data_IF_668977470267
#
_entry.id   IF_668977470267
#
_cell.length_a   1.000
_cell.length_b   1.000
_cell.length_c   1.000
_cell.angle_alpha   90.00
_cell.angle_beta   90.00
_cell.angle_gamma   90.00
#
_symmetry.space_group_name_H-M   'P 1'
#
loop_
_entity.id
_entity.type
_entity.pdbx_description
1 polymer ?
#
# COMPACT_ATOMS: atom_id res chain seq x y z
N UNK A 1 5.45 17.54 12.80
CA UNK A 1 5.59 17.82 13.78
C UNK A 1 3.81 18.48 14.13
N UNK A 2 3.29 18.07 14.98
CA UNK A 2 1.88 18.74 15.58
C UNK A 2 2.39 19.75 16.89
N UNK A 3 2.20 20.87 16.67
CA UNK A 3 2.41 21.77 18.31
C UNK A 3 1.61 22.15 18.59
N UNK A 4 0.82 21.63 19.87
CA UNK A 4 -0.31 22.09 20.54
C UNK A 4 -0.59 23.03 21.06
N UNK A 5 -0.17 24.14 19.96
CA UNK A 5 -0.21 25.92 20.44
C UNK A 5 0.03 26.28 21.71
N UNK A 6 1.48 26.44 22.34
CA UNK A 6 1.84 26.33 23.65
C UNK A 6 2.69 27.84 23.62
N UNK A 7 2.26 28.43 24.42
CA UNK A 7 3.11 29.74 24.10
C UNK A 7 3.67 29.96 25.89
N UNK A 8 4.74 30.95 25.89
CA UNK A 8 5.45 31.15 26.94
C UNK A 8 3.95 31.42 27.83
N UNK A 9 4.41 30.82 29.02
CA UNK A 9 3.15 31.24 30.38
C UNK A 9 2.14 30.24 30.45
N UNK A 10 1.71 29.45 29.28
CA UNK A 10 0.86 28.14 29.38
C UNK A 10 0.96 27.31 30.21
N UNK A 11 0.28 26.98 31.13
CA UNK A 11 0.26 26.18 32.36
C UNK A 11 -0.58 24.15 31.58
N UNK A 12 0.79 23.67 31.72
CA UNK A 12 0.24 21.92 31.23
C UNK A 12 -0.05 21.08 32.17
N UNK A 13 -1.18 20.83 31.56
CA UNK A 13 -1.73 19.68 32.78
C UNK A 13 -0.70 17.88 32.97
N UNK A 14 -0.55 17.59 34.02
CA UNK A 14 -0.46 16.10 34.00
C UNK A 14 -0.97 14.92 33.15
N UNK A 15 -0.28 14.63 32.00
CA UNK A 15 -1.07 13.82 31.24
C UNK A 15 -0.92 14.43 29.85
N UNK A 16 -1.00 15.79 29.95
CA UNK A 16 -1.06 16.31 28.61
C UNK A 16 -0.21 16.00 27.17
N UNK A 17 -0.51 15.94 25.96
CA UNK A 17 0.43 15.49 24.76
C UNK A 17 0.60 16.67 24.57
N UNK A 18 1.89 17.35 24.76
CA UNK A 18 2.55 18.62 24.24
C UNK A 18 3.48 18.86 22.84
N UNK A 19 3.49 17.59 22.09
CA UNK A 19 3.94 17.28 20.77
C UNK A 19 4.24 15.91 20.39
N UNK A 20 3.40 15.79 19.16
CA UNK A 20 4.05 14.58 18.77
C UNK A 20 5.04 14.45 17.49
N UNK A 21 6.43 13.80 17.60
CA UNK A 21 7.34 13.81 17.07
C UNK A 21 7.65 12.50 16.02
N UNK A 22 7.40 12.55 14.79
CA UNK A 22 7.24 11.67 13.63
C UNK A 22 9.03 11.46 12.79
N UNK A 23 9.41 10.31 13.37
CA UNK A 23 10.68 10.41 12.00
C UNK A 23 10.72 10.21 11.10
N UNK A 24 11.37 10.97 10.26
CA UNK A 24 11.34 11.37 8.53
C UNK A 24 11.75 10.73 7.83
N UNK A 25 12.45 9.48 8.21
CA UNK A 25 13.47 8.48 7.88
C UNK A 25 13.12 7.43 6.50
N UNK A 26 11.49 7.30 6.66
CA UNK A 26 11.00 6.62 6.17
C UNK A 26 9.08 6.36 5.59
N UNK A 27 9.10 6.97 3.71
CA UNK A 27 7.47 7.10 3.83
C UNK A 27 6.50 6.19 3.52
N UNK A 28 6.00 5.89 4.38
CA UNK A 28 5.10 4.31 3.95
C UNK A 28 3.71 4.46 3.04
N UNK A 29 2.84 4.38 2.16
CA UNK A 29 1.57 4.48 1.87
C UNK A 29 0.92 3.48 1.99
N UNK A 30 -0.36 3.82 3.28
CA UNK A 30 -0.98 3.08 3.43
C UNK A 30 -2.31 2.83 2.47
N UNK A 31 -2.49 1.58 2.49
CA UNK A 31 -3.69 1.73 0.82
C UNK A 31 -4.91 0.67 1.89
N UNK A 32 -5.94 0.78 1.42
CA UNK A 32 -7.46 0.47 1.88
C UNK A 32 -8.22 -0.32 0.99
N UNK A 33 -7.71 -1.48 0.90
CA UNK A 33 -8.51 -3.13 0.37
C UNK A 33 -9.12 -3.60 0.66
N UNK A 34 -10.34 -4.07 -0.41
CA UNK A 34 -11.82 -4.54 -0.07
C UNK A 34 -11.23 -5.88 0.19
N UNK A 35 -12.28 -6.60 1.13
CA UNK A 35 -12.29 -8.03 1.49
C UNK A 35 -12.35 -9.00 0.36
N UNK A 36 -12.91 -8.72 -0.40
CA UNK A 36 -12.71 -9.48 -1.87
C UNK A 36 -11.52 -9.54 -2.78
N UNK A 37 -10.92 -8.70 -2.67
CA UNK A 37 -9.28 -8.42 -3.36
C UNK A 37 -8.49 -8.69 -2.41
N UNK A 38 -8.40 -8.71 -1.16
CA UNK A 38 -6.85 -8.87 0.00
C UNK A 38 -6.04 -10.50 -0.33
N UNK A 39 -7.26 -11.29 -0.86
CA UNK A 39 -7.14 -12.66 -1.16
C UNK A 39 -5.72 -12.39 -2.12
N UNK A 40 -5.83 -11.72 -2.98
CA UNK A 40 -4.54 -11.91 -3.68
C UNK A 40 -3.58 -11.19 -3.74
N UNK A 41 -3.37 -10.05 -2.32
CA UNK A 41 -2.22 -9.32 -2.25
C UNK A 41 -1.33 -10.05 -1.21
N UNK A 42 -0.05 -10.28 -1.29
CA UNK A 42 0.72 -11.20 0.19
C UNK A 42 2.15 -9.52 -0.14
N UNK A 43 2.82 -10.43 1.15
CA UNK A 43 4.13 -9.36 1.73
C UNK A 43 5.03 -9.67 0.63
N UNK A 44 5.67 -8.66 0.31
CA UNK A 44 6.77 -8.54 -0.58
C UNK A 44 6.36 -8.46 -2.45
N UNK A 45 4.97 -7.81 -2.27
CA UNK A 45 3.98 -8.00 -3.77
C UNK A 45 4.75 -6.60 -4.54
N UNK A 46 5.35 -6.42 -5.57
CA UNK A 46 5.26 -5.35 -6.06
C UNK A 46 4.37 -4.44 -6.30
N UNK A 47 4.58 -3.02 -6.18
CA UNK A 47 3.59 -2.04 -6.46
C UNK A 47 4.29 -0.71 -7.16
N UNK A 48 2.92 -0.33 -7.92
CA UNK A 48 2.86 0.74 -8.20
C UNK A 48 2.24 2.13 -7.55
N UNK A 49 2.87 2.88 -7.25
CA UNK A 49 2.00 4.15 -6.23
C UNK A 49 2.15 5.50 -7.15
N UNK A 50 0.91 6.38 -7.76
CA UNK A 50 0.39 7.12 -8.39
C UNK A 50 0.22 8.61 -7.58
N UNK A 51 1.02 9.25 -7.31
CA UNK A 51 0.72 10.24 -6.00
C UNK A 51 -0.28 11.48 -6.78
N UNK A 52 -0.84 11.79 -6.25
CA UNK A 52 -2.66 12.29 -6.87
C UNK A 52 -1.27 13.76 -6.90
N UNK A 53 -0.46 14.70 -5.86
CA UNK A 53 -0.53 15.58 -6.63
C UNK A 53 0.61 16.02 -7.39
N UNK A 54 1.15 14.75 -8.04
CA UNK A 54 2.11 14.87 -9.10
C UNK A 54 1.42 14.20 -10.16
N UNK A 55 1.39 14.99 -11.36
CA UNK A 55 1.01 14.36 -12.98
C UNK A 55 1.30 13.16 -13.58
N UNK A 56 0.85 12.76 -13.65
CA UNK A 56 1.31 11.02 -13.98
C UNK A 56 2.21 11.41 -15.22
N UNK A 57 1.76 12.17 -15.66
CA UNK A 57 2.23 11.83 -17.83
C UNK A 57 3.85 12.95 -17.57
N UNK A 58 3.88 13.18 -16.49
CA UNK A 58 5.06 14.24 -16.15
C UNK A 58 5.87 13.66 -15.61
N UNK A 59 5.26 13.09 -14.16
CA UNK A 59 5.95 12.56 -12.95
C UNK A 59 6.23 10.70 -12.76
N UNK A 60 5.27 10.12 -13.81
CA UNK A 60 5.15 9.30 -13.39
C UNK A 60 4.55 8.41 -12.13
N UNK A 61 5.31 7.25 -11.89
CA UNK A 61 5.12 6.27 -10.72
C UNK A 61 6.21 6.07 -9.66
N UNK A 62 5.62 6.04 -8.40
CA UNK A 62 7.13 5.91 -7.66
C UNK A 62 6.82 4.18 -7.75
N UNK A 63 7.81 2.82 -7.50
CA UNK A 63 8.10 1.69 -7.45
C UNK A 63 8.25 1.82 -5.78
N UNK A 64 7.04 0.30 -5.74
CA UNK A 64 7.49 0.28 -3.83
C UNK A 64 7.27 -1.90 -3.67
N UNK A 65 6.91 -2.14 -2.51
CA UNK A 65 6.52 -3.42 -2.11
C UNK A 65 5.71 -3.53 -0.98
N UNK A 66 4.66 -4.33 -1.11
CA UNK A 66 4.20 -4.81 0.32
C UNK A 66 4.95 -4.90 1.79
N UNK A 67 4.68 -4.33 2.92
CA UNK A 67 5.53 -4.59 4.00
C UNK A 67 4.74 -5.11 4.80
N UNK A 68 3.53 -5.17 5.51
CA UNK A 68 2.38 -5.29 5.84
C UNK A 68 0.93 -5.55 5.68
N UNK A 69 0.27 -6.28 5.90
CA UNK A 69 -1.07 -6.66 6.09
C UNK A 69 -1.76 -6.64 6.93
N UNK A 70 -2.85 -5.96 7.55
CA UNK A 70 -3.35 -5.62 8.88
C UNK A 70 -4.49 -7.40 9.04
N UNK A 71 -3.89 -7.95 9.92
CA UNK A 71 -4.81 -9.47 10.15
C UNK A 71 -6.65 -9.65 10.44
N UNK A 72 -6.64 -7.46 10.59
CA UNK A 72 -8.50 -7.19 11.62
C UNK A 72 -8.27 -6.97 10.16
N UNK A 73 -10.27 -6.28 10.30
CA UNK A 73 -10.77 -5.33 8.98
C UNK A 73 -10.84 -4.59 9.65
N UNK A 74 -10.96 -3.28 9.50
CA UNK A 74 -11.44 -1.94 9.69
C UNK A 74 -13.15 -1.76 9.24
N UNK A 75 -13.45 -1.18 9.93
CA UNK A 75 -15.16 -0.48 9.64
C UNK A 75 -15.09 1.04 9.24
N UNK A 76 -15.06 1.14 8.11
CA UNK A 76 -15.53 2.62 7.64
C UNK A 76 -16.43 3.55 8.15
N UNK A 77 -16.99 4.68 8.36
CA UNK A 77 -18.19 5.31 8.03
C UNK A 77 -20.06 5.14 7.70
N UNK A 78 -19.57 4.30 6.85
CA UNK A 78 -20.58 3.51 6.12
C UNK A 78 -21.14 2.13 6.26
N UNK A 79 -20.37 1.52 7.00
CA UNK A 79 -20.44 0.18 7.46
C UNK A 79 -19.55 -1.11 6.36
N UNK A 80 -18.53 0.38 5.51
CA UNK A 80 -17.70 -1.15 4.66
C UNK A 80 -16.54 -0.93 5.83
N UNK A 81 -16.14 -2.68 4.85
CA UNK A 81 -14.99 -3.33 5.70
C UNK A 81 -13.63 -3.43 4.26
N UNK A 82 -12.64 -3.02 5.19
CA UNK A 82 -11.55 -3.14 4.29
C UNK A 82 -10.35 -3.56 5.42
N UNK A 83 -9.19 -4.31 4.97
CA UNK A 83 -7.98 -3.95 5.11
C UNK A 83 -7.01 -3.15 5.31
N UNK A 84 -6.45 -2.89 6.16
CA UNK A 84 -4.74 -2.06 5.72
C UNK A 84 -3.76 -3.05 5.19
N UNK A 85 -3.71 -2.49 4.29
CA UNK A 85 -1.79 -2.64 3.32
C UNK A 85 -0.66 -1.30 3.56
N UNK A 86 0.15 -1.51 4.50
CA UNK A 86 1.30 -0.67 4.67
C UNK A 86 2.41 -1.59 2.54
N UNK A 87 2.79 -0.08 2.43
CA UNK A 87 3.58 -0.34 1.20
C UNK A 87 4.58 0.31 1.33
N UNK A 88 6.05 0.04 1.82
CA UNK A 88 7.42 0.60 1.41
C UNK A 88 7.64 1.30 0.31
N UNK A 89 7.66 2.49 -0.08
CA UNK A 89 8.26 3.10 -1.75
C UNK A 89 9.81 2.82 -1.65
N UNK A 90 10.10 2.56 -2.82
CA UNK A 90 11.67 2.69 -3.10
C UNK A 90 12.40 3.89 -2.69
N UNK A 91 11.71 5.42 -2.89
CA UNK A 91 12.61 6.38 -3.29
C UNK A 91 11.23 7.15 -2.09
N UNK A 92 11.76 8.31 -1.92
CA UNK A 92 11.02 9.64 -1.57
C UNK A 92 10.55 10.99 -2.15
N UNK A 93 11.31 10.80 -3.51
CA UNK A 93 10.59 11.83 -4.45
C UNK A 93 10.65 11.34 -5.50
N UNK A 94 10.40 11.95 -6.72
CA UNK A 94 10.12 11.66 -7.93
C UNK A 94 10.54 12.74 -9.16
N UNK A 95 11.00 11.96 -10.42
CA UNK A 95 12.21 13.75 -11.20
C UNK A 95 10.79 13.31 -12.18
N UNK A 96 10.42 14.55 -12.39
CA UNK A 96 9.73 15.08 -13.57
C UNK A 96 10.82 15.05 -15.05
N UNK A 97 10.15 14.51 -16.11
CA UNK A 97 10.84 13.73 -17.32
C UNK A 97 11.48 14.55 -18.59
N UNK A 98 10.86 15.99 -18.17
CA UNK A 98 10.73 17.04 -18.97
C UNK A 98 11.65 17.85 -18.68
N UNK A 99 11.99 17.88 -17.42
CA UNK A 99 12.80 18.97 -16.61
C UNK A 99 14.15 18.82 -15.65
N UNK A 100 13.76 16.84 -15.57
CA UNK A 100 14.58 16.15 -14.19
C UNK A 100 14.47 17.16 -13.05
N UNK A 101 13.56 17.84 -13.00
CA UNK A 101 13.07 18.47 -11.53
C UNK A 101 12.95 17.64 -10.62
N UNK A 102 13.05 17.79 -9.07
CA UNK A 102 13.15 16.48 -8.26
C UNK A 102 12.05 17.35 -7.52
N UNK A 103 10.84 16.33 -7.36
CA UNK A 103 9.34 16.43 -6.56
C UNK A 103 9.69 15.53 -5.05
N UNK A 104 9.87 15.98 -4.30
CA UNK A 104 10.13 15.34 -2.63
C UNK A 104 8.67 15.11 -2.21
N UNK A 105 8.14 13.32 -1.61
CA UNK A 105 7.04 13.21 -1.07
C UNK A 105 7.00 13.78 0.04
N UNK A 106 5.72 13.53 0.45
CA UNK A 106 5.41 14.31 2.29
C UNK A 106 4.04 13.80 2.44
N UNK A 107 4.16 13.67 4.23
CA UNK A 107 3.40 12.76 4.61
C UNK A 107 1.84 13.82 4.51
N UNK A 108 0.83 13.10 4.47
CA UNK A 108 -0.21 13.37 4.50
C UNK A 108 -0.74 13.78 2.54
N UNK A 109 0.38 13.00 1.79
CA UNK A 109 -0.12 13.10 0.23
C UNK A 109 -0.59 11.94 0.50
N UNK A 110 -2.12 11.63 -1.48
CA UNK A 110 -2.80 10.56 -1.34
C UNK A 110 -2.42 10.16 -2.46
N UNK A 111 -2.23 8.71 -2.52
CA UNK A 111 -2.11 8.18 -3.52
C UNK A 111 -2.76 7.18 -3.83
N UNK A 112 -2.71 6.84 -5.39
CA UNK A 112 -3.53 5.53 -5.37
C UNK A 112 -2.54 4.65 -6.13
N UNK A 113 -3.13 3.28 -5.52
CA UNK A 113 -1.94 1.96 -5.43
C UNK A 113 -2.12 1.22 -6.20
N UNK A 114 -1.22 0.83 -7.27
CA UNK A 114 -1.83 -0.67 -8.28
C UNK A 114 -0.68 -1.88 -7.98
N UNK A 115 -1.57 -2.71 -7.17
CA UNK A 115 -0.81 -4.23 -6.86
C UNK A 115 -0.42 -4.78 -7.87
N UNK A 116 1.04 -4.99 -8.40
CA UNK A 116 1.36 -6.15 -9.11
C UNK A 116 1.14 -7.53 -9.46
N UNK A 117 0.01 -8.28 -9.52
CA UNK A 117 -0.14 -9.17 -9.01
C UNK A 117 0.80 -9.99 -10.63
N UNK A 118 1.29 -11.09 -9.86
CA UNK A 118 1.90 -11.71 -10.77
C UNK A 118 0.86 -12.84 -11.47
N UNK A 119 1.04 -12.13 -12.97
CA UNK A 119 0.18 -13.58 -13.56
C UNK A 119 1.00 -14.83 -13.50
N UNK A 120 0.17 -15.77 -13.00
CA UNK A 120 0.59 -17.07 -13.24
C UNK A 120 1.15 -17.55 -14.32
N UNK A 121 2.26 -18.40 -14.45
CA UNK A 121 2.89 -18.45 -15.50
C UNK A 121 2.24 -18.98 -16.14
N UNK A 122 2.20 -18.99 -17.81
CA UNK A 122 1.58 -19.96 -18.78
C UNK A 122 2.03 -21.68 -18.33
N UNK A 123 3.37 -21.99 -18.01
CA UNK A 123 3.31 -23.07 -17.41
C UNK A 123 2.86 -23.53 -16.18
N UNK A 124 2.48 -22.73 -15.35
CA UNK A 124 1.30 -23.19 -14.01
C UNK A 124 -0.24 -23.65 -14.79
N UNK A 125 -0.56 -22.89 -15.82
CA UNK A 125 -1.52 -23.26 -16.21
C UNK A 125 -1.61 -24.67 -17.50
N UNK A 126 -0.42 -24.76 -18.09
CA UNK A 126 -0.14 -26.01 -18.43
C UNK A 126 0.09 -26.99 -17.49
N UNK A 127 0.57 -26.98 -16.83
CA UNK A 127 0.92 -28.30 -15.75
C UNK A 127 -0.97 -29.00 -14.94
N UNK A 128 -1.41 -27.13 -14.62
CA UNK A 128 -2.67 -27.87 -13.91
C UNK A 128 -3.64 -28.51 -15.20
N UNK A 129 -3.69 -28.13 -16.48
CA UNK A 129 -3.79 -29.00 -16.90
C UNK A 129 -3.61 -30.69 -17.63
N UNK A 130 -2.63 -30.79 -17.43
CA UNK A 130 -1.07 -31.78 -17.56
C UNK A 130 -2.03 -32.41 -15.96
N UNK A 131 -2.13 -32.21 -14.65
CA UNK A 131 -2.88 -32.83 -14.03
C UNK A 131 -3.85 -33.61 -13.47
N UNK A 132 -5.07 -32.49 -14.42
CA UNK A 132 -6.36 -33.15 -14.75
C UNK A 132 -6.31 -34.47 -15.70
N UNK A 133 -5.51 -34.46 -16.76
CA UNK A 133 -5.14 -35.05 -17.76
C UNK A 133 -4.63 -36.36 -17.22
N UNK A 134 -3.51 -36.43 -16.43
CA UNK A 134 -2.94 -37.86 -16.08
C UNK A 134 -3.76 -38.64 -14.77
N UNK A 135 -4.64 -37.97 -14.04
CA UNK A 135 -5.23 -38.44 -13.03
C UNK A 135 -6.58 -38.49 -13.38
N UNK A 136 -6.88 -38.48 -13.88
CA UNK A 136 -8.34 -39.01 -14.04
C UNK A 136 -9.35 -39.31 -12.95
N UNK A 137 -9.53 -38.45 -11.85
CA UNK A 137 -9.88 -39.27 -10.73
C UNK A 137 -11.56 -40.17 -10.60
N UNK A 138 -11.50 -41.59 -10.10
CA UNK A 138 -12.40 -42.22 -10.39
C UNK A 138 -13.48 -41.89 -9.70
N UNK A 139 -14.47 -41.18 -10.55
CA UNK A 139 -15.56 -40.74 -10.21
C UNK A 139 -16.60 -42.54 -9.68
N UNK A 140 -15.95 -42.86 -8.74
CA UNK A 140 -16.51 -44.75 -8.23
C UNK A 140 -18.01 -44.21 -7.68
N UNK A 141 -19.05 -44.13 -8.18
CA UNK A 141 -20.09 -44.42 -7.78
C UNK A 141 -20.79 -45.63 -6.82
N UNK A 142 -21.50 -45.40 -5.83
CA UNK A 142 -22.15 -46.41 -5.02
C UNK A 142 -23.17 -45.40 -4.59
#
# INVERSE_FOLDING_TARGET
EQFSGLYRGSSVQTGQSICGISPDSTIYVEAYVSPNDIGYISVGMPIKAQITSFNYNEWGTVMGSVIYISSDYMSGEKGNTYFKVKCQLQQNFLVMKKTGMEGYLKKGMVANVRFMITKRSLFDILYQNIDEWINPTQYITE
#
